data_IF_939547867793
#
_entry.id   IF_939547867793
#
_cell.length_a   1.000
_cell.length_b   1.000
_cell.length_c   1.000
_cell.angle_alpha   90.00
_cell.angle_beta   90.00
_cell.angle_gamma   90.00
#
_symmetry.space_group_name_H-M   'P 1'
#
loop_
_entity.id
_entity.type
_entity.pdbx_description
1 polymer ?
#
# COMPACT_ATOMS: atom_id res chain seq x y z
N UNK A 1 7.21 19.29 -28.82
CA UNK A 1 7.14 17.77 -28.40
C UNK A 1 7.50 17.66 -26.99
N UNK A 2 6.41 17.66 -26.49
CA UNK A 2 6.26 17.61 -25.08
C UNK A 2 6.61 16.26 -24.64
N UNK A 3 7.50 15.59 -24.12
CA UNK A 3 7.82 14.16 -23.88
C UNK A 3 6.98 13.53 -22.31
N UNK A 4 5.66 13.22 -22.81
CA UNK A 4 4.73 12.44 -21.30
C UNK A 4 5.63 11.87 -19.97
N UNK A 5 5.24 11.92 -19.11
CA UNK A 5 5.79 11.42 -18.05
C UNK A 5 6.38 9.87 -18.05
N UNK A 6 5.01 9.56 -18.99
CA UNK A 6 4.89 7.55 -19.33
C UNK A 6 6.10 7.17 -20.59
N UNK A 7 6.41 8.36 -21.16
CA UNK A 7 7.57 8.36 -21.96
C UNK A 7 9.20 7.83 -21.94
N UNK A 8 9.08 8.90 -20.21
CA UNK A 8 9.95 8.73 -19.58
C UNK A 8 10.15 7.66 -19.14
N UNK A 9 9.03 7.25 -18.89
CA UNK A 9 9.37 5.67 -17.21
C UNK A 9 9.69 4.48 -18.46
N UNK A 10 9.25 4.21 -19.37
CA UNK A 10 9.01 3.45 -20.98
C UNK A 10 10.54 3.39 -21.47
N UNK A 11 11.50 4.06 -20.82
CA UNK A 11 12.92 4.56 -21.41
C UNK A 11 13.44 4.18 -20.56
N UNK A 12 13.15 3.89 -19.04
CA UNK A 12 13.81 3.40 -17.98
C UNK A 12 14.08 2.37 -17.64
N UNK A 13 13.33 0.88 -18.32
CA UNK A 13 13.16 -0.10 -17.45
C UNK A 13 13.62 -1.11 -18.38
N UNK A 14 14.71 -0.97 -19.35
CA UNK A 14 15.13 -2.19 -20.09
C UNK A 14 16.43 -2.37 -19.18
N UNK A 15 16.82 -3.84 -18.95
CA UNK A 15 17.76 -4.52 -17.79
C UNK A 15 18.68 -3.99 -18.72
N UNK A 16 19.50 -3.64 -20.14
CA UNK A 16 20.68 -2.67 -20.71
C UNK A 16 20.54 -1.19 -19.33
N UNK A 17 19.46 -0.54 -19.14
CA UNK A 17 19.60 0.67 -18.54
C UNK A 17 20.18 0.96 -17.33
N UNK A 18 20.83 0.17 -16.39
CA UNK A 18 21.19 0.18 -15.53
C UNK A 18 22.65 0.68 -16.27
N UNK A 19 23.10 0.13 -17.11
CA UNK A 19 24.10 0.22 -17.87
C UNK A 19 24.36 1.40 -18.80
N UNK A 20 22.96 1.62 -19.44
CA UNK A 20 23.17 2.82 -20.34
C UNK A 20 22.27 4.40 -19.39
N UNK A 21 22.40 3.99 -18.20
CA UNK A 21 22.02 5.22 -17.15
C UNK A 21 23.46 6.17 -17.16
N UNK A 22 24.63 5.21 -17.28
CA UNK A 22 25.85 5.61 -16.81
C UNK A 22 26.32 6.10 -18.37
N UNK A 23 25.52 6.09 -19.40
CA UNK A 23 26.10 6.55 -20.49
C UNK A 23 25.17 7.97 -21.31
N UNK A 24 23.86 8.05 -20.78
CA UNK A 24 23.03 9.14 -20.71
C UNK A 24 23.60 10.26 -20.47
N UNK A 25 24.69 11.01 -20.36
CA UNK A 25 25.19 12.61 -19.91
C UNK A 25 23.97 13.41 -20.39
N UNK A 26 22.79 13.42 -19.66
CA UNK A 26 21.88 14.57 -19.78
C UNK A 26 22.74 15.17 -18.85
N UNK A 27 22.93 16.53 -19.03
CA UNK A 27 23.67 17.42 -18.07
C UNK A 27 22.40 18.04 -17.25
N UNK A 28 21.94 16.99 -16.42
CA UNK A 28 20.93 17.62 -15.04
C UNK A 28 22.66 18.39 -14.15
N UNK A 29 22.06 19.40 -14.54
CA UNK A 29 23.07 20.20 -13.58
C UNK A 29 22.54 19.47 -11.98
N UNK A 30 23.05 18.33 -11.89
CA UNK A 30 22.45 17.80 -9.83
C UNK A 30 23.12 19.36 -9.61
N UNK A 31 21.55 19.26 -8.98
CA UNK A 31 22.35 20.50 -7.69
C UNK A 31 23.53 20.24 -6.92
N UNK A 32 24.00 21.11 -6.45
CA UNK A 32 25.55 20.75 -5.60
C UNK A 32 24.40 20.22 -4.10
N UNK A 33 24.81 18.91 -3.71
CA UNK A 33 24.24 18.77 -2.59
C UNK A 33 24.36 19.59 -1.45
N UNK A 34 23.68 19.96 -0.95
CA UNK A 34 23.46 20.83 0.47
C UNK A 34 24.92 20.64 1.38
N UNK A 35 25.79 21.65 1.67
CA UNK A 35 27.38 21.62 2.48
C UNK A 35 26.58 20.78 3.71
N UNK A 36 24.81 20.94 4.41
CA UNK A 36 24.31 20.55 5.45
C UNK A 36 23.10 19.73 5.46
N UNK A 37 22.90 19.13 5.96
CA UNK A 37 21.83 18.50 6.10
C UNK A 37 21.00 18.57 7.15
N UNK A 38 19.57 19.33 7.45
CA UNK A 38 19.01 19.53 8.80
C UNK A 38 18.69 17.99 9.41
N UNK A 39 17.97 17.24 8.23
CA UNK A 39 17.89 15.95 8.63
C UNK A 39 18.60 14.85 7.91
N UNK A 40 19.22 13.81 8.93
CA UNK A 40 19.86 12.45 8.01
C UNK A 40 18.71 11.12 9.26
N UNK A 41 18.89 10.24 7.99
CA UNK A 41 17.87 9.25 8.53
C UNK A 41 18.35 7.99 7.61
N UNK A 42 18.15 6.96 7.80
CA UNK A 42 18.28 5.77 7.19
C UNK A 42 17.40 5.57 5.34
N UNK A 43 16.45 5.85 6.16
CA UNK A 43 15.25 5.65 5.18
C UNK A 43 14.35 7.25 5.08
N UNK A 44 13.67 7.77 3.78
CA UNK A 44 12.95 8.62 3.90
C UNK A 44 11.59 8.37 2.63
N UNK A 45 10.98 8.56 3.49
CA UNK A 45 9.02 7.83 3.11
C UNK A 45 8.76 9.35 2.36
N UNK A 46 8.18 9.50 1.41
CA UNK A 46 7.70 10.37 0.81
C UNK A 46 5.66 10.15 1.10
N UNK A 47 4.86 10.77 1.33
CA UNK A 47 3.53 10.82 1.51
C UNK A 47 3.17 9.76 2.80
N UNK A 48 2.36 10.08 3.93
CA UNK A 48 1.95 9.81 5.23
C UNK A 48 0.58 8.78 4.49
N UNK A 49 0.47 8.13 3.53
CA UNK A 49 -0.43 7.61 3.27
C UNK A 49 -0.63 5.83 4.14
N UNK A 50 -1.64 4.83 3.70
CA UNK A 50 -1.03 3.35 3.78
C UNK A 50 -0.26 3.02 3.56
N UNK A 51 0.26 3.17 2.74
CA UNK A 51 1.48 3.07 1.84
C UNK A 51 3.04 3.39 2.97
N UNK A 52 2.99 4.32 2.76
CA UNK A 52 3.88 5.15 3.50
C UNK A 52 3.81 4.14 4.76
N UNK A 53 2.91 4.58 5.75
CA UNK A 53 2.97 4.47 6.93
C UNK A 53 3.49 2.65 7.44
N UNK A 54 2.83 1.66 5.72
CA UNK A 54 3.31 -0.01 6.09
C UNK A 54 4.74 0.72 5.84
N UNK A 55 5.77 1.08 5.09
CA UNK A 55 6.50 1.05 4.10
C UNK A 55 7.63 1.97 5.74
N UNK A 56 7.17 2.97 6.50
CA UNK A 56 7.83 3.38 7.53
C UNK A 56 8.05 2.34 8.65
N UNK A 57 6.97 1.38 8.65
CA UNK A 57 6.84 0.74 10.05
C UNK A 57 7.21 -0.66 9.80
N UNK A 58 7.43 -0.73 8.27
CA UNK A 58 8.26 -2.52 8.13
C UNK A 58 10.43 -2.06 7.91
N UNK A 59 10.56 -0.79 7.63
CA UNK A 59 11.86 -0.02 7.60
C UNK A 59 12.29 -0.41 9.41
N UNK A 60 11.32 0.42 9.96
CA UNK A 60 11.91 0.81 11.62
C UNK A 60 11.91 -0.86 12.22
N UNK A 61 11.28 -1.76 11.93
CA UNK A 61 10.96 -3.09 12.67
C UNK A 61 12.37 -3.74 11.92
N UNK A 62 12.96 -3.48 10.74
CA UNK A 62 14.25 -3.85 10.30
C UNK A 62 15.26 -3.28 10.75
N UNK A 63 14.77 -1.83 11.87
CA UNK A 63 16.57 -1.11 12.92
C UNK A 63 16.71 -0.21 11.81
N UNK A 64 16.17 0.21 10.90
CA UNK A 64 15.97 1.54 9.99
C UNK A 64 15.85 2.89 11.28
N UNK A 65 16.66 3.99 10.97
CA UNK A 65 15.87 5.39 11.53
C UNK A 65 15.02 5.80 9.68
N UNK A 66 13.68 5.99 10.16
CA UNK A 66 12.86 6.74 8.93
C UNK A 66 12.43 7.36 9.18
N UNK A 67 12.47 8.54 8.22
CA UNK A 67 11.44 10.08 7.87
C UNK A 67 10.21 10.38 7.27
N UNK A 68 9.50 10.64 7.40
CA UNK A 68 8.20 10.27 6.91
C UNK A 68 7.55 11.98 6.31
N UNK A 69 8.00 12.73 4.79
CA UNK A 69 7.48 13.30 4.55
C UNK A 69 6.10 13.87 4.00
N UNK A 70 4.89 14.54 4.85
CA UNK A 70 4.01 14.52 4.52
C UNK A 70 3.26 15.94 4.52
N UNK A 71 2.65 16.22 3.18
CA UNK A 71 2.45 17.41 2.89
C UNK A 71 1.38 18.22 3.74
N UNK A 72 0.28 17.28 3.73
CA UNK A 72 -0.57 17.79 5.05
C UNK A 72 0.04 18.17 6.56
N UNK A 73 -1.31 18.81 6.93
CA UNK A 73 -0.88 19.48 8.57
C UNK A 73 -1.62 17.84 9.61
N UNK A 74 -0.77 17.53 10.59
CA UNK A 74 -1.38 16.72 11.29
C UNK A 74 -2.68 16.71 11.58
N UNK A 75 -3.15 17.31 11.94
CA UNK A 75 -4.53 17.88 12.18
C UNK A 75 -6.06 17.40 10.87
N UNK A 76 -5.03 17.70 9.96
CA UNK A 76 -5.96 18.06 8.81
C UNK A 76 -5.15 17.11 7.57
N UNK A 77 -4.71 15.74 8.34
CA UNK A 77 -4.25 14.65 7.44
C UNK A 77 -5.53 13.96 6.70
N UNK A 78 -5.22 14.04 5.16
CA UNK A 78 -6.21 13.43 4.40
C UNK A 78 -5.78 12.60 3.30
N UNK A 79 -5.80 11.28 3.47
CA UNK A 79 -5.14 10.50 2.68
C UNK A 79 -6.16 9.55 1.77
N UNK A 80 -5.63 9.15 0.55
CA UNK A 80 -6.82 8.01 -0.07
C UNK A 80 -7.52 6.64 1.07
N UNK A 81 -6.35 6.61 1.52
CA UNK A 81 -6.50 4.95 2.91
C UNK A 81 -7.77 5.66 3.81
N UNK A 82 -7.52 6.78 4.40
CA UNK A 82 -8.21 7.33 5.07
C UNK A 82 -9.95 7.60 4.46
N UNK A 83 -9.74 7.72 3.22
CA UNK A 83 -10.92 8.15 2.53
C UNK A 83 -11.87 6.75 2.09
N UNK A 84 -10.84 6.13 1.64
CA UNK A 84 -11.16 4.19 1.27
C UNK A 84 -12.68 3.76 2.23
N UNK A 85 -12.89 2.71 1.41
CA UNK A 85 -13.77 1.97 2.61
C UNK A 85 -13.63 0.95 3.43
N UNK A 86 -11.66 1.06 3.29
CA UNK A 86 -10.97 0.26 3.99
C UNK A 86 -11.18 -1.51 4.20
N UNK A 87 -11.32 -1.49 3.15
CA UNK A 87 -11.22 -3.40 2.63
C UNK A 87 -9.66 -3.31 2.22
N UNK A 88 -9.09 -4.63 2.84
CA UNK A 88 -8.33 -5.15 1.82
C UNK A 88 -8.34 -6.49 1.74
N UNK A 89 -6.76 -7.18 1.21
CA UNK A 89 -7.26 -8.31 0.77
C UNK A 89 -6.23 -9.01 1.40
N UNK A 90 -6.98 -10.70 1.96
CA UNK A 90 -6.04 -11.08 3.03
C UNK A 90 -6.61 -12.58 2.60
N UNK A 91 -6.20 -13.31 1.83
CA UNK A 91 -6.45 -14.66 1.21
C UNK A 91 -6.16 -15.56 2.46
N UNK A 92 -6.83 -17.00 2.48
CA UNK A 92 -6.43 -17.88 3.75
C UNK A 92 -5.10 -18.67 2.94
N UNK A 93 -4.12 -18.78 4.46
CA UNK A 93 -2.92 -19.15 4.39
C UNK A 93 -2.55 -20.22 4.13
N UNK A 94 -3.76 -21.12 3.70
CA UNK A 94 -3.95 -22.75 3.93
C UNK A 94 -4.15 -22.49 2.11
N UNK A 95 -4.35 -21.64 1.19
CA UNK A 95 -4.86 -21.37 -0.17
C UNK A 95 -3.50 -21.71 -0.76
N UNK A 96 -4.09 -22.28 -2.24
CA UNK A 96 -3.14 -22.55 -3.41
C UNK A 96 -1.90 -21.54 -3.69
N UNK A 97 -0.82 -21.41 -3.33
CA UNK A 97 -0.29 -20.39 -3.66
C UNK A 97 0.65 -19.71 -5.10
N UNK A 98 0.02 -20.94 -6.23
CA UNK A 98 0.60 -21.00 -7.60
C UNK A 98 -1.12 -20.04 -8.33
N UNK A 99 -2.30 -20.62 -7.32
CA UNK A 99 -3.48 -20.05 -7.79
C UNK A 99 -3.40 -18.74 -7.54
N UNK A 100 -3.07 -18.45 -6.29
CA UNK A 100 -3.05 -16.78 -5.96
C UNK A 100 -2.04 -15.93 -6.60
N UNK A 101 -1.00 -16.53 -7.19
CA UNK A 101 -0.28 -15.94 -8.11
C UNK A 101 -0.90 -15.41 -9.37
N UNK A 102 -1.61 -16.54 -9.84
CA UNK A 102 -2.60 -16.51 -11.29
C UNK A 102 -3.22 -15.37 -10.57
N UNK A 103 -4.36 -15.75 -9.70
CA UNK A 103 -5.46 -14.71 -9.75
C UNK A 103 -4.76 -13.13 -9.15
N UNK A 104 -3.49 -12.90 -9.13
CA UNK A 104 -2.72 -11.49 -8.63
C UNK A 104 -2.62 -11.29 -10.20
N UNK A 105 -1.59 -11.84 -10.79
CA UNK A 105 -1.66 -11.60 -11.90
C UNK A 105 -2.80 -11.85 -12.82
N UNK A 106 -3.67 -12.54 -12.99
CA UNK A 106 -4.71 -11.64 -13.92
C UNK A 106 -5.29 -10.26 -13.56
N UNK A 107 -5.45 -9.50 -12.15
CA UNK A 107 -5.66 -8.58 -11.48
C UNK A 107 -4.87 -7.08 -12.22
N UNK A 108 -3.77 -7.83 -11.90
CA UNK A 108 -2.55 -6.77 -12.52
C UNK A 108 -2.62 -7.05 -13.88
N UNK A 109 -2.42 -7.40 -14.62
CA UNK A 109 -2.78 -7.77 -16.30
C UNK A 109 -3.44 -6.70 -17.05
N UNK A 110 -4.87 -6.16 -15.95
CA UNK A 110 -5.90 -5.61 -16.62
C UNK A 110 -6.99 -6.20 -17.24
N UNK A 111 -6.83 -7.32 -17.67
CA UNK A 111 -7.22 -8.54 -18.55
C UNK A 111 -9.31 -8.27 -19.31
N UNK A 112 -9.51 -7.57 -17.79
CA UNK A 112 -11.11 -7.36 -17.88
C UNK A 112 -10.96 -5.38 -17.62
N UNK A 113 -10.35 -4.64 -18.32
CA UNK A 113 -10.66 -3.51 -17.93
C UNK A 113 -10.82 -3.19 -19.57
N UNK A 114 -11.75 -2.34 -20.01
CA UNK A 114 -12.36 -2.15 -21.13
C UNK A 114 -11.38 -0.96 -21.63
N UNK A 115 -10.73 -0.20 -21.09
CA UNK A 115 -9.47 1.24 -21.12
C UNK A 115 -8.14 0.18 -21.50
N UNK A 116 -7.65 -0.58 -21.34
CA UNK A 116 -6.66 -1.33 -21.20
C UNK A 116 -5.95 -1.14 -22.98
N UNK A 117 -5.00 -0.14 -22.52
CA UNK A 117 -4.09 -0.14 -23.88
C UNK A 117 -3.44 -1.29 -24.41
N UNK A 118 -3.16 -1.51 -25.47
CA UNK A 118 -2.21 -2.52 -26.54
C UNK A 118 -0.92 -2.71 -25.87
N UNK A 119 -0.48 -3.18 -25.52
CA UNK A 119 0.90 -3.44 -25.22
C UNK A 119 1.46 -2.98 -23.68
N UNK A 120 -0.08 -2.41 -22.52
CA UNK A 120 0.37 -2.57 -20.85
C UNK A 120 0.67 -3.81 -20.55
N UNK A 121 1.91 -4.06 -20.43
CA UNK A 121 3.04 -4.55 -19.74
C UNK A 121 3.12 -5.83 -18.64
N UNK A 122 2.87 -7.10 -19.54
CA UNK A 122 2.82 -8.27 -19.08
C UNK A 122 3.94 -8.54 -17.47
N UNK A 123 5.56 -8.11 -18.06
CA UNK A 123 6.61 -7.98 -17.73
C UNK A 123 6.78 -7.55 -16.00
N UNK A 124 5.97 -6.76 -15.97
CA UNK A 124 5.99 -6.41 -14.73
C UNK A 124 5.06 -6.55 -13.15
N UNK A 125 4.18 -7.36 -14.20
CA UNK A 125 2.91 -8.28 -13.05
C UNK A 125 3.42 -9.28 -12.56
N UNK A 126 4.21 -10.08 -12.97
CA UNK A 126 4.81 -11.88 -12.70
C UNK A 126 5.67 -10.78 -11.27
N UNK A 127 6.56 -10.25 -11.57
CA UNK A 127 7.61 -10.27 -9.57
C UNK A 127 6.77 -9.24 -9.09
N UNK A 128 5.32 -8.50 -9.00
CA UNK A 128 4.34 -7.87 -8.05
C UNK A 128 3.45 -9.05 -7.61
N UNK A 129 2.64 -9.50 -8.46
CA UNK A 129 1.92 -11.21 -8.57
C UNK A 129 2.64 -11.79 -7.43
N UNK A 130 3.86 -12.51 -7.59
CA UNK A 130 4.58 -13.21 -6.54
C UNK A 130 4.68 -12.54 -5.16
N UNK A 131 5.23 -11.19 -5.35
CA UNK A 131 5.44 -10.47 -3.86
C UNK A 131 4.06 -10.48 -3.34
N UNK A 132 2.99 -9.87 -4.26
CA UNK A 132 1.58 -9.77 -3.32
C UNK A 132 0.50 -11.37 -2.73
N UNK A 133 1.19 -12.64 -3.83
CA UNK A 133 1.12 -14.13 -3.13
C UNK A 133 1.37 -14.23 -2.31
N UNK A 134 3.24 -13.91 -1.81
CA UNK A 134 3.76 -13.79 -0.54
C UNK A 134 3.41 -13.48 1.00
N UNK A 135 2.94 -12.15 0.64
CA UNK A 135 2.71 -11.16 1.47
C UNK A 135 1.06 -11.11 1.76
N UNK A 136 0.35 -11.10 0.73
CA UNK A 136 -0.96 -10.56 1.36
C UNK A 136 -1.87 -11.28 2.43
N UNK A 137 -1.69 -13.04 2.41
CA UNK A 137 -1.97 -13.97 3.50
C UNK A 137 -1.99 -13.94 4.72
N UNK A 138 -0.85 -12.71 4.96
CA UNK A 138 -0.26 -12.22 6.35
C UNK A 138 -0.74 -11.22 6.56
N UNK A 139 -2.00 -10.07 5.69
CA UNK A 139 -2.54 -8.84 6.43
C UNK A 139 -2.71 -8.72 7.25
N UNK A 140 -3.72 -9.66 7.69
CA UNK A 140 -4.49 -9.54 9.02
C UNK A 140 -3.63 -9.63 10.28
N UNK A 141 -2.80 -10.83 10.52
CA UNK A 141 -1.57 -10.62 11.03
C UNK A 141 -0.94 -9.74 11.82
N UNK A 142 -0.26 -9.01 9.98
CA UNK A 142 0.48 -7.56 10.66
C UNK A 142 -0.87 -6.35 11.27
N UNK A 143 -1.59 -6.65 10.67
CA UNK A 143 -2.37 -5.58 11.33
C UNK A 143 -2.51 -5.96 13.08
N UNK A 144 -2.99 -6.84 12.97
CA UNK A 144 -3.49 -7.16 14.47
C UNK A 144 -2.42 -6.67 15.16
N UNK A 145 -0.92 -7.00 15.05
CA UNK A 145 0.19 -6.81 15.57
C UNK A 145 0.87 -5.39 15.99
N UNK A 146 0.18 -4.34 15.21
CA UNK A 146 0.14 -2.66 15.19
C UNK A 146 -0.79 -2.93 16.52
N UNK A 147 -2.18 -3.04 15.89
CA UNK A 147 -2.98 -2.59 17.19
C UNK A 147 -3.71 -4.06 17.66
N UNK A 148 -4.02 -4.63 19.11
CA UNK A 148 -4.89 -6.08 18.98
C UNK A 148 -5.82 -5.85 19.09
N UNK A 149 -6.76 -4.52 18.93
CA UNK A 149 -7.72 -3.93 18.94
C UNK A 149 -8.43 -3.94 17.51
N UNK A 150 -7.57 -4.10 16.75
CA UNK A 150 -8.35 -3.84 15.54
C UNK A 150 -8.57 -5.49 15.09
N UNK A 151 -9.69 -5.82 14.69
CA UNK A 151 -10.21 -6.97 14.12
C UNK A 151 -10.47 -7.85 12.80
N UNK A 152 -10.52 -6.49 11.99
CA UNK A 152 -10.60 -6.93 11.05
C UNK A 152 -11.73 -8.04 10.72
N UNK A 153 -13.18 -7.22 10.61
CA UNK A 153 -14.54 -7.77 10.50
C UNK A 153 -14.49 -8.65 8.68
N UNK A 154 -14.83 -10.40 8.65
CA UNK A 154 -15.56 -10.71 7.28
C UNK A 154 -17.14 -9.99 7.13
N UNK A 155 -17.27 -9.47 6.48
CA UNK A 155 -18.67 -9.19 6.41
C UNK A 155 -19.24 -10.40 5.41
N UNK A 156 -20.60 -10.66 5.64
CA UNK A 156 -21.37 -10.99 4.72
C UNK A 156 -21.54 -10.55 3.21
N UNK A 157 -21.34 -11.21 2.16
CA UNK A 157 -21.23 -10.26 0.92
C UNK A 157 -19.87 -10.48 0.70
N UNK A 158 -19.11 -9.56 1.38
CA UNK A 158 -17.22 -9.47 0.92
C UNK A 158 -16.44 -10.65 1.09
N UNK A 159 -17.24 -12.01 1.11
CA UNK A 159 -16.46 -12.99 0.88
C UNK A 159 -16.16 -13.64 -0.41
N UNK A 160 -15.25 -14.31 -1.05
CA UNK A 160 -15.35 -14.78 -1.85
C UNK A 160 -15.93 -14.43 -3.17
N UNK A 161 -17.13 -14.44 -3.07
CA UNK A 161 -17.66 -13.88 -4.62
C UNK A 161 -18.10 -12.21 -4.88
N UNK A 162 -17.61 -11.58 -4.16
CA UNK A 162 -17.62 -9.97 -4.03
C UNK A 162 -16.57 -9.28 -5.17
N UNK A 163 -15.30 -9.76 -4.63
CA UNK A 163 -14.29 -9.47 -5.23
C UNK A 163 -13.39 -10.03 -6.30
N UNK A 164 -13.91 -11.17 -6.68
CA UNK A 164 -13.03 -11.60 -7.72
C UNK A 164 -13.36 -13.43 -8.59
N UNK A 165 -13.59 -12.25 -9.87
CA UNK A 165 -14.06 -13.46 -11.00
C UNK A 165 -12.65 -13.98 -11.57
N UNK A 166 -11.56 -13.24 -10.71
CA UNK A 166 -9.83 -14.02 -11.65
C UNK A 166 -9.75 -14.79 -11.34
N UNK A 167 -8.93 -15.81 -12.46
CA UNK A 167 -8.96 -17.65 -12.55
C UNK A 167 -8.10 -17.54 -10.79
N UNK A 168 -8.58 -18.79 -10.57
CA UNK A 168 -7.93 -19.08 -9.11
C UNK A 168 -8.21 -18.42 -7.88
N UNK A 169 -9.44 -17.50 -7.87
CA UNK A 169 -10.15 -17.60 -6.77
C UNK A 169 -10.44 -18.08 -5.86
N UNK A 170 -11.03 -19.71 -5.86
CA UNK A 170 -11.70 -20.71 -5.64
C UNK A 170 -10.65 -21.27 -4.67
N UNK A 171 -9.48 -21.63 -5.52
CA UNK A 171 -8.01 -22.73 -5.04
C UNK A 171 -7.26 -22.01 -4.28
N UNK A 172 -6.64 -20.54 -4.12
CA UNK A 172 -6.39 -20.07 -3.46
C UNK A 172 -7.40 -19.09 -2.31
N UNK A 173 -8.46 -19.83 -2.17
CA UNK A 173 -8.99 -19.20 -1.31
C UNK A 173 -9.71 -17.61 -0.76
N UNK A 174 -9.37 -16.92 -2.13
CA UNK A 174 -9.39 -15.77 -1.93
C UNK A 174 -10.52 -15.12 -0.91
N UNK A 175 -9.79 -14.09 -0.10
CA UNK A 175 -10.64 -13.65 0.80
C UNK A 175 -10.32 -12.28 1.18
N UNK A 176 -11.07 -11.02 1.74
CA UNK A 176 -11.12 -9.64 1.49
C UNK A 176 -11.73 -9.45 2.86
N UNK A 177 -11.27 -8.36 4.38
CA UNK A 177 -11.34 -8.10 5.24
C UNK A 177 -11.86 -6.86 5.13
N UNK A 178 -12.81 -6.28 6.02
CA UNK A 178 -12.87 -5.04 6.54
C UNK A 178 -12.27 -4.52 7.68
N UNK A 179 -11.74 -3.20 7.61
CA UNK A 179 -10.77 -2.77 8.76
C UNK A 179 -12.11 -1.92 9.58
N UNK A 180 -12.29 -3.45 10.79
CA UNK A 180 -12.95 -3.21 11.64
C UNK A 180 -12.21 -2.58 13.23
N UNK A 181 -13.02 -2.00 14.26
CA UNK A 181 -12.88 -2.01 15.49
C UNK A 181 -14.27 -1.98 16.47
N UNK A 182 -14.05 -2.72 17.23
CA UNK A 182 -15.52 -3.03 18.40
C UNK A 182 -15.59 -1.50 19.58
N UNK A 183 -15.69 -0.70 18.79
CA UNK A 183 -15.58 0.75 19.62
C UNK A 183 -16.26 1.36 18.22
N UNK A 184 -17.14 2.60 18.74
CA UNK A 184 -17.14 3.52 18.41
C UNK A 184 -16.48 4.41 17.83
N UNK A 185 -16.02 4.93 16.91
CA UNK A 185 -15.48 5.86 16.72
C UNK A 185 -15.95 7.50 15.70
N UNK A 186 -15.63 8.17 15.85
CA UNK A 186 -15.97 9.85 14.77
C UNK A 186 -14.47 9.19 13.80
N UNK A 187 -15.52 9.03 12.24
CA UNK A 187 -14.99 9.20 11.06
C UNK A 187 -15.46 9.51 9.78
N UNK A 188 -14.44 10.37 9.52
CA UNK A 188 -14.94 11.00 8.17
C UNK A 188 -15.93 10.68 7.07
N UNK A 189 -15.54 8.94 6.89
CA UNK A 189 -17.01 8.30 6.28
C UNK A 189 -17.62 7.41 7.01
N UNK A 190 -18.92 7.71 8.19
CA UNK A 190 -19.10 7.04 8.57
C UNK A 190 -20.29 6.25 8.29
N UNK A 191 -19.69 5.13 7.35
CA UNK A 191 -20.45 4.23 6.70
C UNK A 191 -20.64 3.60 7.64
N UNK A 192 -22.15 2.89 7.81
CA UNK A 192 -22.41 1.88 9.18
C UNK A 192 -22.17 0.42 8.23
N UNK A 193 -21.96 0.52 7.01
CA UNK A 193 -22.79 -0.76 6.09
C UNK A 193 -23.33 -2.10 6.90
N UNK A 194 -24.11 -2.30 7.61
CA UNK A 194 -24.76 -2.92 8.80
C UNK A 194 -24.05 -3.30 9.75
N UNK A 195 -23.15 -2.70 10.24
CA UNK A 195 -22.53 -3.46 11.44
C UNK A 195 -23.31 -2.66 12.33
N UNK A 196 -22.93 -3.30 13.46
CA UNK A 196 -23.09 -2.63 15.04
C UNK A 196 -22.48 -1.61 15.26
N UNK A 197 -24.18 -0.61 15.96
CA UNK A 197 -23.67 0.34 16.30
C UNK A 197 -22.34 1.32 17.19
N UNK A 198 -22.01 -0.18 17.92
CA UNK A 198 -20.86 0.34 18.85
C UNK A 198 -19.53 0.06 18.31
N UNK A 199 -19.78 -0.46 16.45
CA UNK A 199 -18.39 -0.75 15.67
C UNK A 199 -17.88 -0.04 14.98
N UNK A 200 -17.18 0.52 14.24
CA UNK A 200 -16.23 1.37 13.07
C UNK A 200 -15.65 0.47 12.22
N UNK A 201 -16.13 0.43 10.93
CA UNK A 201 -15.48 0.14 9.79
C UNK A 201 -15.22 0.70 8.70
N UNK A 202 -13.93 1.33 8.30
CA UNK A 202 -13.95 2.27 7.39
C UNK A 202 -12.47 2.44 6.93
N UNK A 203 -11.97 3.23 6.16
CA UNK A 203 -10.45 3.61 5.68
C UNK A 203 -9.79 4.34 6.82
N UNK A 204 -10.36 5.06 7.25
CA UNK A 204 -10.07 5.85 8.77
C UNK A 204 -9.36 4.74 9.91
N UNK A 205 -10.23 3.68 9.70
CA UNK A 205 -9.81 2.60 10.84
C UNK A 205 -8.36 2.14 9.93
N UNK A 206 -8.60 1.64 8.93
CA UNK A 206 -7.73 0.79 8.80
C UNK A 206 -6.39 2.22 9.10
N UNK A 207 -6.48 3.17 8.16
CA UNK A 207 -5.17 3.90 8.68
C UNK A 207 -5.07 4.41 9.94
N UNK A 208 -6.09 4.30 10.87
CA UNK A 208 -5.63 4.57 12.53
C UNK A 208 -5.23 3.33 12.87
N UNK A 209 -5.04 2.05 12.30
CA UNK A 209 -4.30 0.58 12.70
C UNK A 209 -3.10 1.38 12.73
N UNK A 210 -2.70 1.59 11.21
CA UNK A 210 -1.29 1.96 10.80
C UNK A 210 -0.16 3.10 11.43
N UNK A 211 -1.27 4.39 11.43
CA UNK A 211 -0.73 4.95 12.20
C UNK A 211 -0.51 4.94 13.70
N UNK A 212 -1.10 3.80 14.55
CA UNK A 212 -0.94 3.45 16.02
C UNK A 212 0.88 2.41 15.50
N UNK A 213 0.58 1.89 14.99
CA UNK A 213 2.04 1.06 14.34
C UNK A 213 3.43 2.06 14.13
N UNK A 214 2.93 2.95 13.62
CA UNK A 214 4.13 4.38 13.30
C UNK A 214 4.15 4.57 14.57
N UNK A 215 3.48 5.11 15.86
CA UNK A 215 3.84 5.40 16.98
C UNK A 215 4.69 4.38 18.04
N UNK A 216 4.29 3.32 17.97
CA UNK A 216 4.85 2.43 18.46
C UNK A 216 6.33 1.90 18.29
N UNK A 217 6.65 2.29 17.20
CA UNK A 217 7.81 2.28 16.59
C UNK A 217 8.64 3.50 17.22
N UNK A 218 8.38 4.29 18.35
CA UNK A 218 8.87 5.41 19.00
C UNK A 218 9.56 6.61 17.83
N UNK A 219 10.79 6.74 18.54
CA UNK A 219 11.94 7.57 18.04
C UNK A 219 12.41 6.93 16.60
N UNK A 220 12.20 5.89 16.09
CA UNK A 220 12.57 5.42 14.86
C UNK A 220 11.96 5.66 13.86
N UNK A 221 10.55 6.28 14.27
CA UNK A 221 10.06 7.05 12.78
C UNK A 221 9.50 8.50 13.17
N UNK A 222 9.84 9.53 12.63
CA UNK A 222 9.81 10.99 12.85
C UNK A 222 8.82 11.43 11.77
N UNK A 223 7.68 11.69 11.48
CA UNK A 223 6.39 12.26 10.68
C UNK A 223 6.88 14.08 10.68
N UNK A 224 7.49 14.25 9.71
CA UNK A 224 7.52 16.02 8.90
C UNK A 224 6.36 16.26 8.33
N UNK A 225 5.27 17.10 8.91
CA UNK A 225 4.12 17.49 8.60
C UNK A 225 4.38 18.65 7.87
N UNK A 226 3.46 19.28 7.24
CA UNK A 226 3.56 20.36 6.21
C UNK A 226 4.71 20.70 5.33
N UNK A 227 4.75 19.32 5.01
CA UNK A 227 6.21 19.37 4.22
C UNK A 227 6.03 18.88 2.57
N UNK A 228 6.10 19.72 1.59
CA UNK A 228 5.61 19.42 0.34
C UNK A 228 6.73 18.81 -0.54
#
# INVERSE_FOLDING_TARGET
METSRRSFLKGAVGTAAVAAAATLSIPAEAAKAPKKWDVTTDVVVIGFGGAGATTAISAAQNGANVVVLEKNPENHHISNTRMSGGIFHCPDKDGDKAALKAYAKAMFSGENIPWKEEGEIPEYSDPLAQLWADLTPTNLDFLKSLDPTFIGGTQPGFNKASFGNFPGAKECKYNAYRSTYLKRMKTFNDVSYGLPKDQTSSGEAFWLCLATGVKKQGNKIRVLWETP
#
